data_IF_379746056673
#
_entry.id   IF_379746056673
#
_cell.length_a   1.000
_cell.length_b   1.000
_cell.length_c   1.000
_cell.angle_alpha   90.00
_cell.angle_beta   90.00
_cell.angle_gamma   90.00
#
_symmetry.space_group_name_H-M   'P 1'
#
loop_
_entity.id
_entity.type
_entity.pdbx_description
1 polymer ?
#
# COMPACT_ATOMS: atom_id res chain seq x y z
N UNK A 1 4.31 -27.26 -67.98
CA UNK A 1 4.27 -26.23 -67.19
C UNK A 1 3.49 -26.30 -65.80
N UNK A 2 4.91 -26.85 -65.39
CA UNK A 2 4.54 -27.22 -63.65
C UNK A 2 5.02 -25.96 -63.15
N UNK A 3 3.98 -25.74 -61.61
CA UNK A 3 3.73 -24.66 -60.72
C UNK A 3 4.25 -25.14 -59.64
N UNK A 4 5.21 -24.49 -59.12
CA UNK A 4 5.94 -24.60 -57.67
C UNK A 4 5.11 -23.92 -56.89
N UNK A 5 4.40 -24.75 -55.99
CA UNK A 5 4.16 -23.51 -55.05
C UNK A 5 4.78 -23.25 -53.94
N UNK A 6 5.75 -21.96 -53.45
CA UNK A 6 6.49 -22.07 -52.65
C UNK A 6 6.14 -21.36 -51.02
N UNK A 7 5.60 -22.39 -50.04
CA UNK A 7 4.92 -22.13 -49.14
C UNK A 7 5.89 -21.57 -47.96
N UNK A 8 5.55 -20.37 -47.30
CA UNK A 8 6.68 -19.69 -46.58
C UNK A 8 5.61 -20.21 -45.23
N UNK A 9 6.95 -20.84 -44.26
CA UNK A 9 6.48 -20.66 -42.84
C UNK A 9 7.14 -19.61 -41.89
N UNK A 10 5.89 -18.74 -41.71
CA UNK A 10 6.50 -17.87 -40.41
C UNK A 10 6.13 -18.51 -39.25
N UNK A 11 8.06 -19.13 -38.44
CA UNK A 11 8.52 -19.26 -37.19
C UNK A 11 7.89 -17.84 -36.37
N UNK A 12 7.01 -17.86 -35.66
CA UNK A 12 6.97 -16.83 -34.71
C UNK A 12 7.45 -17.20 -33.17
N UNK A 13 8.98 -16.81 -33.13
CA UNK A 13 9.57 -16.87 -32.27
C UNK A 13 8.51 -16.11 -31.07
N UNK A 14 8.33 -16.63 -29.71
CA UNK A 14 7.77 -16.03 -29.01
C UNK A 14 8.76 -15.91 -27.90
N UNK A 15 9.35 -14.93 -27.54
CA UNK A 15 10.39 -14.27 -27.16
C UNK A 15 9.92 -14.55 -25.19
N UNK A 16 10.31 -15.38 -25.11
CA UNK A 16 9.73 -15.09 -23.11
C UNK A 16 11.09 -14.29 -22.98
N UNK A 17 10.14 -12.89 -22.10
CA UNK A 17 11.36 -11.99 -21.72
C UNK A 17 11.95 -12.70 -20.14
N UNK A 18 12.74 -13.56 -20.38
CA UNK A 18 13.38 -14.10 -19.14
C UNK A 18 13.86 -12.70 -18.10
N UNK A 19 13.43 -12.27 -17.19
CA UNK A 19 13.45 -11.41 -16.24
C UNK A 19 15.07 -11.60 -15.85
N UNK A 20 15.91 -11.20 -16.30
CA UNK A 20 17.35 -11.28 -16.16
C UNK A 20 17.26 -11.15 -14.92
N UNK A 21 18.36 -11.48 -13.96
CA UNK A 21 18.90 -10.86 -12.66
C UNK A 21 19.91 -10.57 -12.85
N UNK A 22 19.88 -8.92 -12.92
CA UNK A 22 20.77 -8.30 -12.70
C UNK A 22 21.39 -8.05 -12.11
N UNK A 23 22.85 -8.87 -11.68
CA UNK A 23 23.67 -8.60 -10.14
C UNK A 23 24.05 -7.46 -9.69
N UNK A 24 23.33 -7.08 -8.87
CA UNK A 24 23.33 -5.69 -8.54
C UNK A 24 22.15 -4.53 -7.83
N UNK A 25 21.22 -5.15 -8.83
CA UNK A 25 19.68 -4.68 -8.46
C UNK A 25 19.49 -4.87 -6.97
N UNK A 26 18.53 -3.42 -6.73
CA UNK A 26 18.20 -3.63 -5.44
C UNK A 26 16.89 -4.55 -4.71
N UNK A 27 16.01 -4.77 -5.73
CA UNK A 27 15.01 -5.39 -5.88
C UNK A 27 15.21 -7.08 -6.99
N UNK A 28 15.07 -8.12 -5.98
CA UNK A 28 15.13 -9.76 -7.33
C UNK A 28 13.68 -10.23 -6.82
N UNK A 29 13.01 -10.49 -7.86
CA UNK A 29 11.97 -11.48 -7.90
C UNK A 29 12.44 -12.66 -7.13
N UNK A 30 12.11 -12.49 -6.17
CA UNK A 30 11.92 -14.02 -5.04
C UNK A 30 10.85 -15.64 -5.59
N UNK A 31 10.02 -14.95 -5.66
CA UNK A 31 8.70 -16.14 -5.90
C UNK A 31 7.28 -14.86 -6.57
N UNK A 32 6.60 -15.70 -7.23
CA UNK A 32 5.32 -15.59 -8.09
C UNK A 32 4.32 -16.48 -6.62
N UNK A 33 3.60 -16.16 -6.09
CA UNK A 33 2.46 -16.90 -5.37
C UNK A 33 1.21 -16.38 -6.49
N UNK A 34 0.67 -17.37 -7.29
CA UNK A 34 -1.19 -17.27 -7.82
C UNK A 34 -1.96 -16.99 -7.06
N UNK A 35 -3.26 -16.41 -7.77
CA UNK A 35 -3.94 -15.60 -6.77
C UNK A 35 -5.45 -16.28 -8.00
N UNK A 36 -5.52 -17.79 -8.22
CA UNK A 36 -6.46 -17.89 -9.21
C UNK A 36 -7.97 -17.64 -8.80
N UNK A 37 -8.26 -16.96 -9.61
CA UNK A 37 -10.17 -16.45 -9.74
C UNK A 37 -10.30 -15.06 -8.78
N UNK A 38 -8.87 -14.42 -8.56
CA UNK A 38 -8.67 -12.93 -8.22
C UNK A 38 -9.08 -11.95 -9.23
N UNK A 39 -9.67 -11.84 -9.42
CA UNK A 39 -10.62 -10.72 -10.57
C UNK A 39 -10.58 -9.34 -10.33
N UNK A 40 -9.90 -8.07 -11.10
CA UNK A 40 -10.03 -6.37 -11.09
C UNK A 40 -9.33 -6.31 -10.17
N UNK A 41 -9.11 -4.98 -9.46
CA UNK A 41 -7.95 -4.04 -8.80
C UNK A 41 -7.87 -4.65 -7.31
N UNK A 42 -6.30 -5.19 -6.87
CA UNK A 42 -5.76 -5.52 -5.77
C UNK A 42 -5.48 -4.39 -5.11
N UNK A 43 -5.71 -4.02 -3.57
CA UNK A 43 -5.57 -3.20 -3.00
C UNK A 43 -4.68 -3.32 -1.63
N UNK A 44 -4.74 -2.55 -0.53
CA UNK A 44 -3.83 -2.97 0.23
C UNK A 44 -3.76 -4.13 0.98
N UNK A 45 -2.44 -4.43 1.89
CA UNK A 45 -2.02 -5.72 2.58
C UNK A 45 -1.61 -5.36 4.02
N UNK A 46 -1.46 -6.63 4.50
CA UNK A 46 -1.14 -6.25 5.85
C UNK A 46 -0.62 -7.76 6.07
N UNK A 47 0.44 -7.83 7.39
CA UNK A 47 1.57 -9.02 7.23
C UNK A 47 1.03 -9.54 9.12
N UNK A 48 0.91 -10.67 9.39
CA UNK A 48 0.75 -11.58 10.70
C UNK A 48 2.06 -12.18 10.58
N UNK A 49 3.37 -11.65 11.31
CA UNK A 49 4.78 -12.42 11.49
C UNK A 49 4.87 -13.46 12.00
N UNK A 50 4.21 -13.61 13.11
CA UNK A 50 4.26 -14.94 13.98
C UNK A 50 3.63 -15.79 12.97
N UNK A 51 2.28 -15.55 12.42
CA UNK A 51 1.77 -16.59 12.17
C UNK A 51 2.04 -16.96 10.45
N UNK A 52 3.05 -15.94 10.11
CA UNK A 52 3.74 -16.58 8.52
C UNK A 52 2.89 -16.23 7.63
N UNK A 53 2.05 -15.00 7.93
CA UNK A 53 0.52 -15.00 7.06
C UNK A 53 0.58 -13.44 6.45
N UNK A 54 -0.01 -13.38 5.72
CA UNK A 54 -0.20 -11.81 4.31
C UNK A 54 -1.67 -12.14 3.99
N UNK A 55 -2.41 -10.74 4.67
CA UNK A 55 -3.19 -10.72 4.11
C UNK A 55 -3.54 -9.39 2.88
N UNK A 56 -4.66 -9.68 2.30
CA UNK A 56 -4.64 -8.91 0.53
C UNK A 56 -6.15 -8.61 0.37
N UNK A 57 -6.36 -7.37 0.57
CA UNK A 57 -7.35 -7.00 0.32
C UNK A 57 -7.68 -7.33 -1.40
N UNK A 58 -8.60 -7.53 -2.03
CA UNK A 58 -8.71 -8.17 -3.42
C UNK A 58 -10.01 -7.58 -3.80
N UNK A 59 -10.16 -6.05 -3.79
CA UNK A 59 -10.80 -4.88 -4.07
C UNK A 59 -11.80 -5.78 -4.84
N UNK A 60 -11.74 -5.32 -6.47
CA UNK A 60 -12.42 -5.99 -7.58
C UNK A 60 -13.47 -7.23 -7.24
N UNK A 61 -12.43 -8.01 -6.63
CA UNK A 61 -13.00 -9.47 -6.34
C UNK A 61 -14.12 -9.47 -4.82
N UNK A 62 -13.96 -8.72 -4.49
CA UNK A 62 -14.90 -8.70 -2.98
C UNK A 62 -14.58 -9.52 -2.09
N UNK A 63 -13.30 -9.61 -1.98
CA UNK A 63 -12.88 -10.87 -0.65
C UNK A 63 -11.54 -10.42 -0.35
N UNK A 64 -11.38 -10.72 0.42
CA UNK A 64 -9.71 -11.04 1.22
C UNK A 64 -8.78 -12.25 1.39
N UNK A 65 -7.62 -12.10 0.82
CA UNK A 65 -7.11 -13.65 0.60
C UNK A 65 -5.76 -13.48 1.63
N UNK A 66 -5.95 -15.09 1.80
CA UNK A 66 -4.79 -15.36 2.86
C UNK A 66 -3.78 -15.91 2.61
N UNK A 67 -2.66 -15.49 2.80
CA UNK A 67 -1.58 -16.49 1.79
C UNK A 67 -0.66 -16.65 3.45
N UNK A 68 -0.10 -17.86 2.93
CA UNK A 68 1.08 -18.90 3.87
C UNK A 68 2.44 -18.78 2.80
N UNK A 69 2.99 -17.37 3.81
CA UNK A 69 4.19 -17.19 3.31
C UNK A 69 5.46 -18.51 3.67
N UNK A 70 5.08 -19.07 4.17
CA UNK A 70 6.14 -20.41 4.09
C UNK A 70 5.85 -21.21 3.21
N UNK A 71 5.01 -21.66 2.79
CA UNK A 71 4.10 -22.25 2.12
C UNK A 71 4.05 -21.62 0.66
N UNK A 72 4.27 -20.83 0.35
CA UNK A 72 3.94 -19.46 -0.71
C UNK A 72 2.54 -19.86 -1.79
N UNK A 73 1.70 -19.62 -1.18
CA UNK A 73 0.23 -20.03 -1.48
C UNK A 73 -0.83 -19.78 -1.31
N UNK A 74 -1.65 -19.10 -1.98
CA UNK A 74 -3.01 -19.04 -1.12
C UNK A 74 -4.15 -20.47 -0.27
N UNK A 75 -4.35 -20.06 0.75
CA UNK A 75 -4.79 -21.24 1.49
C UNK A 75 -6.26 -20.96 1.95
N UNK A 76 -6.36 -19.24 1.95
CA UNK A 76 -8.02 -19.01 2.31
C UNK A 76 -8.38 -17.79 1.67
N UNK A 77 -9.83 -17.33 1.26
CA UNK A 77 -10.50 -16.69 1.17
C UNK A 77 -11.71 -16.10 1.44
N UNK A 78 -11.74 -14.71 2.07
CA UNK A 78 -12.84 -14.57 2.93
C UNK A 78 -13.81 -13.59 2.51
N UNK A 79 -15.13 -14.32 1.70
CA UNK A 79 -15.69 -13.69 0.64
C UNK A 79 -16.99 -12.62 1.16
N UNK A 80 -17.82 -12.24 0.76
CA UNK A 80 -18.75 -11.27 1.08
C UNK A 80 -18.53 -10.18 1.55
N UNK A 81 -17.32 -9.24 1.37
CA UNK A 81 -17.24 -7.51 1.29
C UNK A 81 -17.42 -6.85 0.54
N UNK A 82 -16.96 -5.64 0.67
CA UNK A 82 -18.09 -4.71 0.09
C UNK A 82 -16.87 -3.92 -0.71
N UNK A 83 -15.83 -4.27 -1.66
CA UNK A 83 -15.07 -3.61 -2.23
C UNK A 83 -14.33 -3.32 -0.81
N UNK A 84 -13.00 -4.35 -0.73
CA UNK A 84 -12.39 -4.46 0.85
C UNK A 84 -10.96 -3.17 -0.06
N UNK A 85 -10.68 -2.22 0.65
CA UNK A 85 -9.33 -1.44 0.31
C UNK A 85 -8.43 -1.59 1.43
N UNK A 86 -8.62 -1.02 2.70
CA UNK A 86 -7.83 -1.32 3.81
C UNK A 86 -7.60 -2.14 5.15
N UNK A 87 -6.41 -2.53 5.46
CA UNK A 87 -6.17 -3.86 5.77
C UNK A 87 -5.36 -3.43 7.24
N UNK A 88 -5.52 -3.99 8.21
CA UNK A 88 -4.72 -3.80 9.10
C UNK A 88 -4.70 -5.23 10.43
N UNK A 89 -3.56 -5.53 10.78
CA UNK A 89 -3.63 -6.70 11.86
C UNK A 89 -3.33 -6.37 13.20
N UNK A 90 -3.75 -7.03 13.98
CA UNK A 90 -3.82 -6.45 15.80
C UNK A 90 -3.15 -7.69 16.23
N UNK A 91 -2.01 -7.74 16.47
CA UNK A 91 -0.97 -8.96 16.93
C UNK A 91 -1.58 -9.34 18.33
N UNK A 92 -1.15 -8.57 19.21
CA UNK A 92 -2.01 -8.77 20.95
C UNK A 92 -3.09 -9.38 20.73
N UNK A 93 -4.14 -9.37 19.51
CA UNK A 93 -6.02 -9.95 20.03
C UNK A 93 -5.89 -10.68 18.80
N UNK A 94 -5.04 -10.73 18.01
CA UNK A 94 -4.84 -11.86 16.51
C UNK A 94 -6.02 -11.44 15.81
N UNK A 95 -6.45 -9.76 15.71
CA UNK A 95 -7.72 -9.37 14.32
C UNK A 95 -7.13 -8.93 13.47
N UNK A 96 -8.26 -9.11 12.74
CA UNK A 96 -7.56 -8.26 11.41
C UNK A 96 -9.22 -7.28 11.26
N UNK A 97 -8.85 -5.95 10.98
CA UNK A 97 -9.65 -5.15 10.26
C UNK A 97 -9.55 -4.94 9.04
N UNK A 98 -10.51 -4.53 8.25
CA UNK A 98 -10.92 -4.51 7.10
C UNK A 98 -12.07 -3.31 6.80
N UNK A 99 -11.36 -2.21 5.87
CA UNK A 99 -12.19 -0.97 5.47
C UNK A 99 -12.72 -1.63 4.32
N UNK A 100 -13.85 -1.48 3.80
CA UNK A 100 -14.96 -1.64 2.94
C UNK A 100 -15.63 -0.03 2.09
N UNK A 101 -15.04 0.57 1.10
CA UNK A 101 -15.40 1.46 0.30
C UNK A 101 -16.96 1.29 0.36
N UNK A 102 -17.62 -0.40 0.28
CA UNK A 102 -19.05 -0.19 -0.33
C UNK A 102 -19.82 0.27 1.33
N UNK A 103 -20.68 1.13 1.51
CA UNK A 103 -21.04 1.90 2.98
C UNK A 103 -20.07 1.87 4.05
N UNK A 104 -19.17 2.13 3.82
CA UNK A 104 -17.90 2.63 4.67
C UNK A 104 -17.59 1.67 5.83
N UNK A 105 -17.72 0.33 6.17
CA UNK A 105 -17.64 -0.51 7.03
C UNK A 105 -16.29 -1.58 7.11
N UNK A 106 -15.79 -0.73 8.20
CA UNK A 106 -14.77 -1.67 8.98
C UNK A 106 -15.22 -2.78 9.46
N UNK A 107 -15.25 -4.32 9.02
CA UNK A 107 -15.16 -5.40 9.40
C UNK A 107 -13.75 -5.80 9.81
N UNK A 108 -14.25 -6.44 11.39
CA UNK A 108 -13.13 -7.51 12.08
C UNK A 108 -13.08 -8.36 12.17
N UNK A 109 -12.22 -9.32 12.13
CA UNK A 109 -12.38 -11.34 12.18
C UNK A 109 -11.38 -11.27 13.14
N UNK A 110 -11.60 -12.43 13.73
CA UNK A 110 -10.40 -13.10 14.33
C UNK A 110 -9.63 -14.38 13.48
N UNK A 111 -8.28 -13.72 13.81
CA UNK A 111 -7.31 -14.20 12.57
C UNK A 111 -7.11 -15.50 12.47
N UNK A 112 -7.77 -16.24 13.75
CA UNK A 112 -7.21 -17.69 13.16
C UNK A 112 -8.35 -18.72 12.66
N UNK A 113 -9.57 -18.20 12.99
CA UNK A 113 -10.80 -19.17 12.80
C UNK A 113 -11.31 -18.30 11.59
N UNK A 114 -10.94 -17.04 11.15
CA UNK A 114 -11.93 -15.88 10.21
C UNK A 114 -13.03 -15.70 10.72
N UNK A 115 -13.29 -15.65 11.65
CA UNK A 115 -14.86 -15.43 11.73
C UNK A 115 -15.48 -14.35 11.85
N UNK A 116 -16.27 -13.99 11.44
CA UNK A 116 -16.47 -12.21 11.64
C UNK A 116 -16.72 -11.99 13.45
N UNK A 117 -16.49 -10.84 13.81
CA UNK A 117 -16.82 -10.97 15.25
C UNK A 117 -17.26 -10.01 15.10
N UNK A 118 -17.22 -8.52 14.39
CA UNK A 118 -18.06 -7.27 14.42
C UNK A 118 -17.88 -6.38 13.31
N UNK A 119 -18.36 -5.33 13.16
CA UNK A 119 -18.10 -3.92 12.17
C UNK A 119 -18.20 -2.54 12.89
N UNK A 120 -17.12 -1.47 12.14
CA UNK A 120 -17.62 0.02 12.74
C UNK A 120 -18.11 0.12 11.44
N UNK A 121 -19.20 0.72 11.76
CA UNK A 121 -19.90 1.83 10.26
C UNK A 121 -19.40 3.30 10.46
N UNK A 122 -18.45 3.48 9.02
CA UNK A 122 -18.02 5.06 8.37
C UNK A 122 -19.24 6.08 8.39
N UNK A 123 -20.42 5.51 7.46
CA UNK A 123 -21.41 5.67 6.52
C UNK A 123 -21.06 5.50 5.23
N UNK A 124 -19.80 5.99 5.04
CA UNK A 124 -19.32 5.56 3.55
C UNK A 124 -17.89 5.36 3.54
N UNK A 125 -17.07 5.21 2.32
CA UNK A 125 -15.78 4.56 1.33
C UNK A 125 -14.91 4.89 2.80
N UNK A 126 -15.32 3.77 3.29
CA UNK A 126 -13.64 3.55 4.64
C UNK A 126 -12.86 2.79 3.93
N UNK A 127 -11.17 3.62 3.54
CA UNK A 127 -10.49 2.95 3.22
C UNK A 127 -9.07 2.73 4.08
N UNK A 128 -8.10 3.62 4.27
CA UNK A 128 -6.86 3.01 4.63
C UNK A 128 -7.21 2.79 6.43
N UNK A 129 -6.41 1.93 6.86
CA UNK A 129 -6.13 1.69 8.01
C UNK A 129 -4.87 1.65 8.52
N UNK A 130 -4.45 1.87 9.80
CA UNK A 130 -3.35 1.90 10.68
C UNK A 130 -3.97 1.46 12.09
N UNK A 131 -3.35 1.17 12.72
CA UNK A 131 -3.20 0.47 14.31
C UNK A 131 -2.35 1.27 14.81
N UNK A 132 -2.47 2.00 15.76
CA UNK A 132 -2.22 2.16 16.93
C UNK A 132 -1.34 1.39 17.93
N UNK A 133 -0.40 0.59 18.23
CA UNK A 133 -0.44 -0.18 19.29
C UNK A 133 0.03 0.55 20.91
N UNK A 134 0.14 1.50 20.81
CA UNK A 134 0.91 2.48 21.81
C UNK A 134 -1.12 2.84 22.61
N UNK A 135 -1.28 3.26 21.89
CA UNK A 135 -2.97 3.68 22.68
C UNK A 135 -3.93 2.53 22.25
N UNK A 136 -3.67 1.74 21.82
CA UNK A 136 -5.16 0.49 20.99
C UNK A 136 -5.88 1.07 20.63
N UNK A 137 -5.48 2.11 19.85
CA UNK A 137 -6.72 2.56 18.47
C UNK A 137 -6.50 1.78 17.23
N UNK A 138 -7.82 1.69 16.67
CA UNK A 138 -7.74 1.39 15.05
C UNK A 138 -7.99 3.28 14.64
N UNK A 139 -6.91 3.55 13.41
CA UNK A 139 -7.87 5.12 12.60
C UNK A 139 -8.16 4.36 11.31
N UNK A 140 -9.37 4.63 11.14
CA UNK A 140 -9.73 4.73 9.78
C UNK A 140 -10.15 5.79 8.79
N UNK A 141 -9.54 6.40 7.65
CA UNK A 141 -10.11 6.54 6.61
C UNK A 141 -11.43 6.91 6.37
N UNK A 142 -12.30 7.45 5.96
CA UNK A 142 -13.62 7.65 5.25
C UNK A 142 -14.62 8.84 4.62
N UNK A 143 -15.08 8.52 3.64
CA UNK A 143 -15.89 9.61 3.66
C UNK A 143 -15.58 10.44 3.07
N UNK A 144 -16.27 12.17 3.01
CA UNK A 144 -15.46 13.19 2.45
C UNK A 144 -14.97 13.82 3.47
N UNK A 145 -14.63 12.87 4.26
CA UNK A 145 -13.42 13.93 5.41
C UNK A 145 -13.12 13.94 6.59
N UNK A 146 -13.34 12.00 7.42
CA UNK A 146 -13.09 11.51 8.48
C UNK A 146 -12.08 10.97 8.67
N UNK A 147 -11.29 10.45 9.77
CA UNK A 147 -10.68 9.84 9.95
C UNK A 147 -11.07 8.99 12.00
N UNK A 148 -11.68 7.92 11.33
CA UNK A 148 -12.42 7.30 12.33
C UNK A 148 -11.83 6.29 13.29
N UNK A 149 -12.03 6.45 15.14
CA UNK A 149 -11.65 5.91 15.73
C UNK A 149 -11.99 4.88 16.34
N UNK A 150 -11.48 3.19 16.87
CA UNK A 150 -12.18 2.07 16.65
C UNK A 150 -11.44 1.62 17.86
N UNK A 151 -11.65 1.09 19.18
CA UNK A 151 -11.16 0.55 19.82
C UNK A 151 -10.52 -0.78 19.55
N UNK A 152 -9.23 -0.78 19.22
CA UNK A 152 -8.63 -2.46 19.06
C UNK A 152 -9.20 -3.68 19.24
N UNK A 153 -9.83 -3.51 20.76
CA UNK A 153 -9.98 -4.94 21.71
C UNK A 153 -11.10 -5.23 21.40
N UNK A 154 -12.24 -4.12 21.23
CA UNK A 154 -13.75 -4.38 21.27
C UNK A 154 -14.43 -3.81 19.74
N UNK A 155 -13.36 -3.04 18.65
CA UNK A 155 -13.82 -3.08 17.42
C UNK A 155 -15.61 -1.39 17.46
N UNK A 156 -15.06 -0.99 18.85
CA UNK A 156 -16.29 0.22 18.86
C UNK A 156 -15.82 1.32 18.92
N UNK A 157 -16.83 2.37 17.90
CA UNK A 157 -16.32 3.18 17.52
C UNK A 157 -16.35 4.18 18.99
N UNK A 158 -15.02 5.08 18.94
CA UNK A 158 -15.03 5.90 20.17
C UNK A 158 -14.48 7.13 19.97
N UNK A 159 -14.84 7.45 18.49
CA UNK A 159 -14.21 9.16 18.14
C UNK A 159 -14.57 9.00 16.52
N UNK A 160 -14.23 10.19 15.89
CA UNK A 160 -13.71 10.56 15.08
C UNK A 160 -13.07 12.17 14.73
N UNK A 161 -12.26 12.20 13.69
CA UNK A 161 -11.39 13.25 13.26
C UNK A 161 -11.84 13.72 12.54
N UNK A 162 -12.78 15.43 12.27
CA UNK A 162 -12.99 15.98 11.02
C UNK A 162 -11.09 16.19 10.03
N UNK A 163 -11.93 15.90 8.70
CA UNK A 163 -10.75 16.49 8.24
C UNK A 163 -11.61 17.38 7.11
N UNK A 164 -10.95 18.65 5.87
CA UNK A 164 -11.25 19.12 4.64
C UNK A 164 -11.68 18.34 3.72
N UNK A 165 -11.31 17.19 3.81
CA UNK A 165 -11.57 15.99 2.34
C UNK A 165 -11.93 14.60 2.44
N UNK A 166 -11.92 13.68 1.52
CA UNK A 166 -11.18 12.14 1.71
C UNK A 166 -9.75 12.40 2.08
N UNK A 167 -9.21 11.15 3.47
CA UNK A 167 -8.08 10.49 3.47
C UNK A 167 -7.96 9.97 2.95
N UNK A 168 -6.36 9.77 2.02
CA UNK A 168 -6.11 9.07 1.36
C UNK A 168 -4.81 8.24 2.55
N UNK A 169 -3.58 7.89 2.25
CA UNK A 169 -2.78 6.93 2.79
C UNK A 169 -2.39 8.41 3.99
N UNK A 170 -2.10 7.37 5.35
CA UNK A 170 -1.88 8.33 6.10
C UNK A 170 -0.39 7.36 7.60
N UNK A 171 0.72 8.55 7.97
CA UNK A 171 1.02 7.54 8.48
C UNK A 171 1.16 8.03 10.24
N UNK A 172 1.43 7.63 11.24
CA UNK A 172 1.72 7.52 12.74
C UNK A 172 2.86 7.88 12.92
N UNK A 173 3.10 8.61 13.64
CA UNK A 173 4.63 8.66 14.62
C UNK A 173 4.55 7.44 15.51
N UNK A 174 6.06 7.32 15.97
CA UNK A 174 6.00 6.45 16.70
C UNK A 174 6.32 6.48 18.20
N UNK A 175 7.24 7.79 18.22
CA UNK A 175 7.99 8.18 19.21
C UNK A 175 7.00 9.68 19.24
N UNK A 176 6.19 10.63 18.86
CA UNK A 176 5.07 11.24 18.72
C UNK A 176 4.14 11.43 18.72
N UNK A 177 3.19 12.39 18.93
CA UNK A 177 1.60 12.23 18.98
C UNK A 177 1.28 12.42 17.58
N UNK A 178 1.71 12.36 16.62
CA UNK A 178 1.15 13.09 15.33
C UNK A 178 0.92 11.70 14.32
N UNK A 179 -0.24 12.52 13.69
CA UNK A 179 -0.45 11.75 12.34
C UNK A 179 -0.68 12.66 11.65
N UNK A 180 0.00 11.93 10.55
CA UNK A 180 0.05 13.05 8.77
C UNK A 180 -0.62 12.17 8.20
N UNK A 181 -1.95 12.73 7.38
CA UNK A 181 -2.62 12.61 6.58
C UNK A 181 -2.95 13.13 5.30
N UNK A 182 -2.41 12.48 4.29
CA UNK A 182 -2.71 12.68 2.29
C UNK A 182 -4.75 13.31 2.07
N UNK A 183 -4.33 14.12 2.19
CA UNK A 183 -6.09 14.51 1.50
C UNK A 183 -5.95 15.41 0.28
N UNK A 184 -5.89 14.74 -0.91
CA UNK A 184 -5.91 14.76 -2.15
C UNK A 184 -6.68 16.12 -2.60
N UNK A 185 -8.12 15.79 -2.36
CA UNK A 185 -8.98 16.53 -2.94
C UNK A 185 -8.64 18.03 -2.65
N UNK A 186 -8.35 18.27 -1.17
CA UNK A 186 -7.97 19.34 -0.47
C UNK A 186 -6.12 19.89 -0.84
N UNK A 187 -5.50 19.15 -1.43
CA UNK A 187 -4.34 19.27 -2.29
C UNK A 187 -3.48 19.69 -0.61
N UNK A 188 -3.33 18.92 0.54
CA UNK A 188 -2.46 19.02 1.50
C UNK A 188 -2.06 17.77 2.46
N UNK A 189 -1.53 17.64 3.22
CA UNK A 189 -1.16 16.31 4.27
C UNK A 189 -1.90 17.28 5.17
N UNK A 190 -2.76 16.95 6.04
CA UNK A 190 -3.00 17.17 7.43
C UNK A 190 -2.72 16.56 8.23
N UNK A 191 -2.16 17.58 9.55
CA UNK A 191 -0.95 17.12 10.74
C UNK A 191 -2.28 17.11 11.86
N UNK A 192 -2.34 15.62 11.91
CA UNK A 192 -3.19 15.81 13.56
C UNK A 192 -2.55 15.40 14.81
N UNK A 193 -3.63 15.71 15.94
CA UNK A 193 -2.80 15.43 17.19
C UNK A 193 -3.64 14.68 17.92
N UNK A 194 -3.06 13.01 18.33
CA UNK A 194 -3.84 12.14 18.37
C UNK A 194 -4.38 12.16 19.89
N UNK A 195 -3.53 13.24 20.68
CA UNK A 195 -4.04 13.23 22.40
C UNK A 195 -4.82 14.15 22.69
N UNK A 196 -5.44 15.23 20.92
CA UNK A 196 -6.63 15.95 21.10
C UNK A 196 -7.39 15.60 20.23
N UNK A 197 -7.36 14.67 19.27
CA UNK A 197 -8.00 13.91 18.50
C UNK A 197 -8.68 15.36 17.25
N UNK A 198 -7.71 16.13 16.93
CA UNK A 198 -7.91 17.22 16.16
C UNK A 198 -6.56 17.84 15.17
N UNK A 199 -6.97 18.42 14.03
CA UNK A 199 -5.87 18.68 12.81
C UNK A 199 -5.54 19.90 13.73
N UNK A 200 -3.87 20.05 13.69
CA UNK A 200 -3.59 21.03 14.41
C UNK A 200 -2.41 21.99 13.18
N UNK A 201 -2.05 21.51 11.76
CA UNK A 201 -1.74 22.05 10.76
C UNK A 201 -2.58 21.09 9.33
N UNK A 202 -1.86 22.38 8.44
CA UNK A 202 -1.96 21.47 7.29
C UNK A 202 -0.51 22.10 6.13
N UNK A 203 0.01 21.11 5.55
CA UNK A 203 1.18 21.72 4.60
C UNK A 203 0.71 21.49 3.36
N UNK A 204 1.18 22.37 2.62
CA UNK A 204 0.97 22.17 0.87
C UNK A 204 2.36 21.45 0.20
N UNK A 205 1.74 20.53 -0.57
CA UNK A 205 2.83 19.49 -1.49
C UNK A 205 3.40 20.71 -2.54
N UNK A 206 3.66 21.89 -2.45
CA UNK A 206 4.63 22.82 -3.54
C UNK A 206 4.05 22.49 -4.69
N UNK A 207 2.61 22.77 -5.12
CA UNK A 207 2.31 22.51 -6.53
C UNK A 207 1.97 21.11 -7.10
N UNK A 208 2.20 19.90 -6.38
CA UNK A 208 1.92 18.44 -6.75
C UNK A 208 0.78 18.19 -6.08
N UNK A 209 -0.02 17.63 -6.50
CA UNK A 209 -1.46 16.97 -5.77
C UNK A 209 -1.64 15.57 -5.94
N UNK A 210 -2.57 14.89 -6.17
CA UNK A 210 -3.13 13.87 -6.07
C UNK A 210 -2.33 13.18 -5.39
N UNK A 211 -2.02 13.35 -3.77
CA UNK A 211 -1.21 12.84 -3.13
C UNK A 211 -1.59 11.56 -2.39
N UNK A 212 -1.62 10.62 -2.74
CA UNK A 212 -2.00 9.38 -2.24
C UNK A 212 -1.21 8.44 -1.34
N UNK A 213 -0.12 7.72 -1.54
CA UNK A 213 0.92 6.89 -0.10
C UNK A 213 1.34 7.87 0.20
N UNK A 214 2.17 7.38 1.46
CA UNK A 214 2.57 8.28 2.39
C UNK A 214 3.51 7.10 2.98
N UNK A 215 4.78 8.13 3.37
CA UNK A 215 5.52 7.09 4.45
C UNK A 215 6.47 8.05 5.38
N UNK A 216 7.30 7.68 6.13
CA UNK A 216 8.09 8.66 7.40
C UNK A 216 8.95 7.82 7.28
N UNK A 217 10.49 8.65 7.84
CA UNK A 217 11.11 8.55 8.08
C UNK A 217 11.03 9.48 9.22
N UNK A 218 11.15 8.79 10.97
CA UNK A 218 10.85 9.51 11.87
C UNK A 218 12.09 10.19 12.31
N UNK A 219 13.37 9.23 12.37
CA UNK A 219 14.67 10.14 12.54
C UNK A 219 15.14 10.71 12.31
N UNK A 220 14.88 11.03 10.78
CA UNK A 220 15.86 12.28 9.62
C UNK A 220 14.57 13.21 9.98
N UNK A 221 12.68 13.45 10.46
CA UNK A 221 11.86 14.15 10.15
C UNK A 221 11.70 14.26 8.74
N UNK A 222 11.67 13.16 8.38
CA UNK A 222 11.14 13.61 7.25
C UNK A 222 9.71 12.42 6.15
N UNK A 223 8.83 13.15 5.66
CA UNK A 223 7.48 12.97 5.60
C UNK A 223 7.77 12.64 4.00
N UNK A 224 7.56 11.38 3.23
CA UNK A 224 7.06 11.17 2.13
C UNK A 224 5.69 11.47 1.79
N UNK A 225 5.56 12.08 0.55
CA UNK A 225 4.09 12.32 0.20
C UNK A 225 4.24 11.54 -1.59
N UNK A 226 3.70 10.61 -1.99
CA UNK A 226 3.64 10.21 -3.27
C UNK A 226 2.21 10.80 -3.97
N UNK A 227 2.66 11.85 -5.18
CA UNK A 227 2.04 12.83 -6.11
C UNK A 227 1.41 11.86 -7.47
N UNK A 228 0.39 11.79 -7.90
CA UNK A 228 0.32 11.29 -8.98
C UNK A 228 0.44 12.52 -10.14
N UNK A 229 0.14 13.89 -9.97
CA UNK A 229 0.12 14.73 -11.03
C UNK A 229 1.09 16.28 -10.87
N UNK A 230 2.26 16.59 -10.73
CA UNK A 230 2.99 15.11 -11.66
C UNK A 230 3.24 14.04 -10.46
N UNK A 231 3.84 13.08 -11.16
CA UNK A 231 3.96 11.53 -10.72
C UNK A 231 5.36 12.00 -10.21
N UNK A 232 5.48 11.83 -8.87
CA UNK A 232 6.68 12.32 -7.58
C UNK A 232 6.08 11.92 -6.59
N UNK A 233 7.36 11.72 -6.03
CA UNK A 233 7.10 11.67 -4.58
C UNK A 233 7.74 13.28 -3.69
N UNK A 234 7.24 13.76 -2.83
CA UNK A 234 7.45 15.41 -2.27
C UNK A 234 7.81 14.87 -0.65
N UNK A 235 8.93 15.44 -0.49
CA UNK A 235 9.62 15.44 1.03
C UNK A 235 9.52 16.68 1.25
N UNK A 236 8.74 16.20 2.73
CA UNK A 236 8.87 17.41 3.76
C UNK A 236 9.17 17.48 4.72
N UNK A 237 9.80 17.91 5.62
CA UNK A 237 10.21 17.98 6.95
C UNK A 237 9.11 18.33 8.05
N UNK A 238 8.91 17.79 8.89
CA UNK A 238 7.66 17.34 9.76
C UNK A 238 8.17 18.24 11.05
N UNK A 239 8.73 19.07 11.53
CA UNK A 239 8.74 20.08 11.96
C UNK A 239 8.35 21.19 11.68
N UNK A 240 8.16 21.67 10.45
CA UNK A 240 8.14 22.63 10.03
C UNK A 240 6.98 22.54 8.62
N UNK A 241 7.18 21.53 8.26
CA UNK A 241 5.89 20.99 6.87
C UNK A 241 6.60 21.71 5.85
N UNK A 242 7.87 22.19 5.57
CA UNK A 242 8.48 22.71 4.40
C UNK A 242 8.71 21.54 3.31
N UNK A 243 8.55 21.90 2.10
CA UNK A 243 9.03 20.91 1.03
C UNK A 243 10.66 21.43 1.29
N UNK A 244 11.48 19.87 1.22
CA UNK A 244 12.55 20.11 0.75
C UNK A 244 13.69 19.23 0.39
N UNK A 245 12.94 18.59 -0.58
CA UNK A 245 13.18 18.14 -1.47
C UNK A 245 11.65 17.29 -2.70
N UNK A 246 12.64 16.86 -3.77
CA UNK A 246 11.10 16.27 -4.17
C UNK A 246 12.09 15.08 -5.65
N UNK A 247 11.84 13.99 -5.99
CA UNK A 247 11.91 13.04 -6.73
C UNK A 247 11.17 12.53 -7.92
N UNK A 248 11.02 12.53 -9.04
CA UNK A 248 10.30 11.70 -9.84
C UNK A 248 10.11 10.42 -9.98
N UNK A 249 9.09 9.90 -10.06
CA UNK A 249 8.73 8.51 -10.31
C UNK A 249 7.84 7.99 -11.45
N UNK A 250 7.76 6.59 -11.36
CA UNK A 250 6.74 6.35 -12.17
C UNK A 250 5.29 7.09 -11.80
N UNK A 251 4.14 6.57 -12.95
CA UNK A 251 3.05 7.43 -12.82
C UNK A 251 2.14 6.14 -12.09
N UNK A 252 0.56 6.83 -11.64
CA UNK A 252 -0.29 5.45 -10.63
C UNK A 252 0.68 4.67 -9.83
N UNK A 253 1.48 5.48 -8.79
CA UNK A 253 1.57 5.71 -7.58
C UNK A 253 0.58 4.96 -5.93
N UNK A 254 0.71 3.81 -5.50
CA UNK A 254 -0.58 3.82 -4.26
C UNK A 254 -0.10 3.67 -3.12
N UNK A 255 1.24 2.73 -3.21
CA UNK A 255 1.91 2.56 -2.21
C UNK A 255 3.43 3.13 -2.09
N UNK A 256 4.23 3.39 -1.14
CA UNK A 256 5.52 3.75 -1.08
C UNK A 256 5.59 3.49 0.65
N UNK A 257 7.41 2.71 0.34
CA UNK A 257 7.70 2.36 1.53
C UNK A 257 9.09 2.32 2.15
N UNK A 258 9.55 3.36 3.10
CA UNK A 258 10.76 3.68 3.94
C UNK A 258 11.31 2.60 4.34
N UNK A 259 12.48 2.30 3.72
CA UNK A 259 13.62 1.10 4.60
C UNK A 259 14.49 2.17 5.35
N UNK A 260 13.78 1.85 6.46
CA UNK A 260 15.01 2.39 7.72
C UNK A 260 16.70 2.18 7.35
N UNK A 261 16.75 0.46 7.20
CA UNK A 261 17.79 -0.18 7.42
C UNK A 261 18.82 -0.06 6.35
N UNK A 262 17.94 0.37 4.92
CA UNK A 262 18.83 0.84 3.45
C UNK A 262 18.51 2.29 3.34
N UNK A 263 18.06 3.27 3.90
CA UNK A 263 18.20 4.77 3.68
C UNK A 263 17.33 4.70 1.61
N UNK A 264 16.34 3.59 2.13
CA UNK A 264 15.11 3.85 0.54
C UNK A 264 13.87 3.96 0.67
N UNK A 265 13.35 4.53 -0.61
CA UNK A 265 12.16 4.59 -0.59
C UNK A 265 11.58 3.66 -1.99
N UNK A 266 11.08 2.36 -1.32
CA UNK A 266 10.31 2.07 -2.41
C UNK A 266 8.93 2.33 -3.08
N UNK A 267 8.62 2.81 -4.41
CA UNK A 267 7.92 3.00 -4.60
C UNK A 267 6.69 2.23 -5.66
N UNK A 268 5.61 1.90 -5.28
CA UNK A 268 4.88 0.92 -6.54
C UNK A 268 4.18 1.64 -7.11
N UNK A 269 4.40 1.57 -8.52
CA UNK A 269 3.74 2.56 -9.73
C UNK A 269 2.82 1.73 -10.49
N UNK A 270 1.65 2.08 -10.86
CA UNK A 270 0.47 1.38 -11.94
C UNK A 270 1.42 1.25 -13.19
N UNK A 271 2.08 1.95 -13.50
CA UNK A 271 2.71 2.28 -14.85
C UNK A 271 3.49 1.41 -14.87
N UNK A 272 3.79 -0.07 -14.17
CA UNK A 272 4.13 -1.19 -14.70
C UNK A 272 5.71 -1.17 -13.74
N UNK A 273 5.90 -0.51 -12.85
CA UNK A 273 7.57 -0.71 -12.35
C UNK A 273 7.33 -0.57 -10.68
N UNK A 274 8.25 -0.67 -10.25
CA UNK A 274 8.89 -0.79 -8.91
C UNK A 274 9.91 0.94 -9.10
N UNK A 275 9.73 2.03 -8.72
CA UNK A 275 11.05 2.79 -8.68
C UNK A 275 11.68 2.78 -6.95
N UNK A 276 12.96 2.69 -6.95
CA UNK A 276 13.61 2.56 -5.71
C UNK A 276 14.49 3.69 -5.78
N UNK A 277 14.35 4.35 -4.67
CA UNK A 277 14.84 5.90 -4.19
C UNK A 277 15.64 6.05 -3.47
N UNK A 278 17.17 6.10 -3.27
CA UNK A 278 17.79 6.27 -2.58
C UNK A 278 17.87 7.48 -1.60
N UNK A 279 17.70 7.98 -0.64
CA UNK A 279 18.17 8.63 0.15
C UNK A 279 19.63 9.29 0.59
N UNK A 280 20.46 9.96 -0.46
CA UNK A 280 21.72 9.87 -0.06
C UNK A 280 21.83 10.39 1.52
N UNK A 281 21.50 11.85 1.86
CA UNK A 281 21.04 12.57 3.20
C UNK A 281 19.69 12.63 3.39
N UNK A 282 18.85 13.51 4.61
CA UNK A 282 17.82 13.83 4.44
C UNK A 282 17.11 14.70 3.50
N UNK A 283 18.17 15.43 2.86
CA UNK A 283 17.57 16.28 1.79
C UNK A 283 17.86 16.20 0.48
N UNK A 284 18.77 15.28 0.15
CA UNK A 284 18.78 14.91 -0.95
C UNK A 284 18.68 13.12 -1.75
N UNK A 285 17.59 13.11 -2.57
CA UNK A 285 17.19 11.61 -3.41
C UNK A 285 17.62 11.40 -4.08
N UNK A 286 17.77 10.43 -4.61
CA UNK A 286 18.56 9.68 -5.90
C UNK A 286 17.22 8.54 -6.68
N UNK A 287 16.84 8.74 -7.65
CA UNK A 287 16.43 7.80 -8.85
C UNK A 287 17.43 6.57 -8.60
N UNK A 288 17.61 5.58 -8.24
CA UNK A 288 18.48 4.94 -8.39
C UNK A 288 18.46 3.63 -9.43
N UNK A 289 17.27 2.87 -9.33
CA UNK A 289 16.38 2.02 -10.15
C UNK A 289 14.96 2.03 -10.86
N UNK A 290 15.11 1.61 -11.41
CA UNK A 290 13.40 0.81 -12.13
C UNK A 290 13.42 -0.62 -12.21
N UNK A 291 12.53 -0.96 -10.92
CA UNK A 291 12.26 -2.88 -11.54
C UNK A 291 11.25 -2.93 -12.32
N UNK A 292 10.67 -3.55 -13.23
CA UNK A 292 9.71 -3.63 -13.99
C UNK A 292 8.44 -5.05 -13.40
N UNK A 293 7.37 -4.48 -13.53
CA UNK A 293 6.36 -4.98 -12.86
C UNK A 293 5.15 -4.95 -13.99
N UNK A 294 4.26 -6.06 -13.62
CA UNK A 294 3.22 -5.42 -14.61
C UNK A 294 2.53 -4.57 -14.77
N UNK A 295 1.47 -4.09 -15.44
CA UNK A 295 0.65 -2.90 -15.48
C UNK A 295 -0.38 -2.80 -14.70
N UNK A 296 -0.64 -2.18 -13.68
CA UNK A 296 -1.73 -1.73 -12.30
C UNK A 296 -1.05 -2.26 -11.21
N UNK A 297 -0.21 -3.18 -11.16
CA UNK A 297 1.14 -3.31 -10.19
C UNK A 297 0.98 -2.02 -9.42
N UNK A 298 0.20 -1.52 -8.40
CA UNK A 298 0.65 -0.14 -7.56
C UNK A 298 0.32 -0.13 -6.12
N UNK A 299 -0.18 -1.52 -5.48
CA UNK A 299 -0.21 -1.88 -3.90
C UNK A 299 0.28 -2.89 -3.53
N UNK A 300 1.16 -2.79 -2.38
CA UNK A 300 1.94 -3.83 -1.90
C UNK A 300 1.92 -3.64 -0.05
N UNK A 301 3.48 -4.10 -0.01
CA UNK A 301 3.79 -4.25 1.30
C UNK A 301 5.39 -4.49 1.99
N UNK A 302 5.97 -3.52 2.05
CA UNK A 302 7.45 -3.61 2.17
C UNK A 302 7.33 -4.40 3.85
N UNK A 303 8.20 -5.45 3.69
CA UNK A 303 8.29 -6.62 5.26
C UNK A 303 9.60 -6.18 5.36
N UNK A 304 10.15 -5.42 6.52
CA UNK A 304 11.90 -5.22 6.94
C UNK A 304 12.30 -6.38 7.53
N UNK A 305 11.58 -7.14 8.38
CA UNK A 305 11.63 -8.27 9.02
C UNK A 305 12.07 -9.12 8.26
N UNK A 306 11.24 -9.23 6.60
CA UNK A 306 11.59 -10.69 5.97
C UNK A 306 12.00 -10.23 4.50
N UNK A 307 13.07 -9.33 4.48
CA UNK A 307 13.72 -8.17 3.91
C UNK A 307 13.06 -8.55 2.78
N UNK A 308 11.74 -7.98 2.36
CA UNK A 308 10.88 -8.16 1.43
C UNK A 308 10.17 -7.40 1.17
N UNK A 309 9.85 -6.83 -0.23
CA UNK A 309 8.84 -6.19 -0.95
C UNK A 309 7.83 -7.18 -2.09
N UNK A 310 6.53 -6.93 -0.76
CA UNK A 310 5.43 -7.46 -1.53
C UNK A 310 4.66 -6.60 -2.36
N UNK A 311 4.38 -7.46 -3.85
CA UNK A 311 4.09 -6.30 -4.81
C UNK A 311 2.60 -7.10 -5.14
N UNK A 312 1.17 -6.50 -5.25
CA UNK A 312 0.22 -7.40 -5.82
C UNK A 312 -0.11 -6.60 -7.01
N UNK A 313 0.05 -7.88 -8.13
CA UNK A 313 -0.62 -7.62 -9.17
C UNK A 313 -2.01 -8.22 -9.75
N UNK A 314 -2.67 -7.48 -10.13
CA UNK A 314 -4.20 -7.81 -10.59
C UNK A 314 -4.32 -8.41 -11.78
N UNK A 315 -5.10 -8.84 -11.96
CA UNK A 315 -5.90 -9.66 -13.33
C UNK A 315 -6.17 -8.39 -14.17
N UNK A 316 -5.55 -8.43 -15.59
CA UNK A 316 -6.16 -7.39 -16.39
C UNK A 316 -6.10 -8.58 -17.87
N UNK A 317 -6.94 -8.47 -18.29
CA UNK A 317 -6.57 -9.06 -19.79
C UNK A 317 -6.35 -10.67 -19.58
N UNK A 318 -5.20 -10.71 -20.16
CA UNK A 318 -3.99 -12.10 -19.87
C UNK A 318 -3.10 -12.41 -18.88
N UNK A 319 -3.03 -11.23 -18.46
CA UNK A 319 -2.43 -11.09 -17.12
C UNK A 319 -2.96 -11.41 -16.32
N UNK A 320 -2.41 -12.71 -15.34
CA UNK A 320 -3.63 -13.06 -14.18
C UNK A 320 -3.04 -12.46 -13.10
N UNK A 321 -3.96 -11.99 -11.84
CA UNK A 321 -3.94 -11.90 -10.54
C UNK A 321 -2.59 -12.63 -9.97
N UNK A 322 -1.73 -12.48 -9.24
CA UNK A 322 -0.77 -12.92 -7.95
C UNK A 322 0.30 -12.10 -7.16
N UNK A 323 0.55 -12.86 -6.10
CA UNK A 323 1.40 -11.83 -5.39
C UNK A 323 2.72 -11.91 -5.94
N UNK A 324 3.12 -11.07 -6.13
CA UNK A 324 4.85 -10.93 -6.27
C UNK A 324 5.81 -10.49 -4.84
N UNK A 325 6.99 -11.48 -4.85
CA UNK A 325 7.91 -11.40 -3.66
C UNK A 325 9.14 -10.97 -3.91
N UNK A 326 9.50 -9.77 -3.53
CA UNK A 326 10.86 -9.02 -4.24
C UNK A 326 11.47 -9.66 -2.56
N UNK A 327 13.57 -10.11 -2.85
CA UNK A 327 14.26 -9.82 -1.98
C UNK A 327 14.68 -8.64 -1.88
N UNK A 328 15.03 -7.70 -0.87
CA UNK A 328 15.62 -6.35 -1.03
C UNK A 328 17.01 -6.46 -0.05
N UNK A 329 18.11 -6.61 -1.42
CA UNK A 329 19.19 -6.40 -0.70
C UNK A 329 19.69 -4.87 -0.33
#
# INVERSE_FOLDING_TARGET
>A
MQLIALALALVLNAAAADAQNVTGAPLHLAQSIPLPGVEGRIDHCAVDLAGGRLFLCALGNNTLEVIDLGKGERVRAITGLGAPQGIAYVPESSRIYVANDKGGICNFYDGHSFALLGSGNFEDDADNIRYDSAAKRIYVGFGNGGLGILDARSGKNIGSIKLSGHPEAFVLEKNGPRIFVNVPTARHVAVVDRGKDEVIATWKTDGAFANFPMALDESNHRLFAGCRLPAKIVVLNTDSGVVVASVGIGGDTDDIFYDVKRHRVYAICGGGEVDVIEQVDPDNYKLSSRIPTPPGARTGLFVAELNSLFVAVPHRGNQKAELRRYSVD
#
